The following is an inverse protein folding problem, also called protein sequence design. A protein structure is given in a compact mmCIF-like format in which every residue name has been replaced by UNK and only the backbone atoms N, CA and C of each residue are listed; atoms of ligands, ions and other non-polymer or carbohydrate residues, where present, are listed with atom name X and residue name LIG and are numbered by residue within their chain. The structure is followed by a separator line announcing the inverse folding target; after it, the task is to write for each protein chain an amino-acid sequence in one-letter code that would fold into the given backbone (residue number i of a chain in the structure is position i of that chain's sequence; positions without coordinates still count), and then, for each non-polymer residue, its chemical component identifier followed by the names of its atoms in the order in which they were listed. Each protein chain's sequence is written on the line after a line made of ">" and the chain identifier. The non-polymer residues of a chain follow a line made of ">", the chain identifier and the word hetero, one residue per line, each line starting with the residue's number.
data_IF_329020606003
#
_entry.id   IF_329020606003
#
_cell.length_a   1.000
_cell.length_b   1.000
_cell.length_c   1.000
_cell.angle_alpha   90.00
_cell.angle_beta   90.00
_cell.angle_gamma   90.00
#
_symmetry.space_group_name_H-M   'P 1'
#
loop_
_entity.id
_entity.type
_entity.pdbx_description
1 polymer ?
#
# COMPACT_ATOMS: atom_id res chain seq x y z
N UNK A 1 35.34 18.01 -15.10
CA UNK A 1 34.38 18.51 -15.72
C UNK A 1 34.64 19.15 -17.13
N UNK A 2 35.36 19.12 -17.85
CA UNK A 2 35.82 19.73 -19.35
C UNK A 2 35.86 18.61 -20.19
N UNK A 3 35.22 17.28 -19.97
CA UNK A 3 34.34 16.49 -20.94
C UNK A 3 33.07 16.34 -20.81
N UNK A 4 32.17 16.85 -20.44
CA UNK A 4 30.81 16.57 -20.75
C UNK A 4 30.78 18.10 -21.53
N UNK A 5 31.06 18.90 -21.51
CA UNK A 5 31.00 20.17 -22.77
C UNK A 5 31.45 19.84 -23.76
N UNK A 6 32.43 19.06 -24.32
CA UNK A 6 32.70 18.39 -25.93
C UNK A 6 31.52 17.68 -26.17
N UNK A 7 31.04 16.66 -25.15
CA UNK A 7 29.69 15.52 -26.02
C UNK A 7 28.39 16.78 -25.83
N UNK A 8 28.36 17.69 -25.48
CA UNK A 8 26.90 18.36 -25.74
C UNK A 8 27.43 18.92 -27.29
N UNK A 9 28.46 19.98 -26.97
CA UNK A 9 28.96 20.21 -28.49
C UNK A 9 28.48 19.85 -29.66
N UNK A 10 29.56 18.76 -29.33
CA UNK A 10 29.19 17.54 -30.84
C UNK A 10 28.09 17.35 -30.91
N UNK A 11 26.96 16.85 -30.16
CA UNK A 11 25.57 16.58 -30.44
C UNK A 11 25.25 18.01 -30.88
N UNK A 12 25.27 18.72 -30.36
CA UNK A 12 24.95 20.54 -30.76
C UNK A 12 24.87 20.76 -32.39
N UNK A 13 25.92 20.30 -33.02
CA UNK A 13 26.64 20.54 -34.21
C UNK A 13 25.84 19.38 -35.24
N UNK A 14 25.66 18.21 -34.93
CA UNK A 14 24.96 17.10 -35.24
C UNK A 14 23.67 17.25 -35.79
N UNK A 15 22.72 18.10 -34.73
CA UNK A 15 21.72 18.45 -35.00
C UNK A 15 21.44 19.79 -35.39
N UNK A 16 22.60 20.75 -35.75
CA UNK A 16 22.56 21.69 -36.55
C UNK A 16 22.75 21.18 -37.99
N UNK A 17 23.59 20.48 -38.58
CA UNK A 17 24.10 19.62 -39.65
C UNK A 17 22.81 19.12 -40.04
N UNK A 18 22.21 18.66 -39.73
CA UNK A 18 20.70 17.43 -39.83
C UNK A 18 20.05 18.72 -40.33
N UNK A 19 19.57 19.80 -40.11
CA UNK A 19 19.03 20.66 -40.06
C UNK A 19 18.66 22.15 -41.59
N UNK A 20 20.24 22.24 -42.45
CA UNK A 20 20.91 22.27 -42.87
C UNK A 20 20.47 21.91 -44.48
N UNK A 21 20.09 21.13 -44.56
CA UNK A 21 19.80 20.36 -45.61
C UNK A 21 18.35 19.31 -45.74
N UNK A 22 17.52 19.91 -45.33
CA UNK A 22 16.27 19.27 -45.73
C UNK A 22 14.94 20.17 -45.98
N UNK A 23 14.79 20.18 -47.45
CA UNK A 23 13.54 20.72 -48.23
C UNK A 23 12.32 20.46 -47.30
N UNK A 24 11.92 22.55 -46.77
CA UNK A 24 11.03 22.93 -45.88
C UNK A 24 9.89 22.45 -47.39
N UNK A 25 9.17 20.95 -47.04
CA UNK A 25 7.75 20.49 -47.31
C UNK A 25 6.98 21.18 -46.57
N UNK A 26 6.64 22.08 -46.72
CA UNK A 26 5.52 23.38 -45.99
C UNK A 26 4.16 22.58 -46.30
N UNK A 27 3.73 21.73 -45.91
CA UNK A 27 2.25 21.18 -45.74
C UNK A 27 1.16 22.65 -46.05
N UNK A 28 1.05 23.28 -46.81
CA UNK A 28 0.05 24.31 -46.85
C UNK A 28 -0.92 23.73 -46.25
N UNK A 29 -1.64 24.59 -45.11
CA UNK A 29 -2.68 24.55 -44.08
C UNK A 29 -3.97 25.03 -45.26
N UNK A 30 -4.58 23.92 -46.06
CA UNK A 30 -5.65 24.37 -46.81
C UNK A 30 -6.91 25.04 -46.28
N UNK A 31 -6.78 26.13 -46.27
CA UNK A 31 -7.94 27.11 -45.48
C UNK A 31 -8.95 26.85 -46.13
N UNK A 32 -9.84 26.21 -45.41
CA UNK A 32 -11.22 26.10 -46.35
C UNK A 32 -11.84 27.37 -46.25
N UNK A 33 -12.44 27.96 -47.91
CA UNK A 33 -13.31 29.08 -48.40
C UNK A 33 -14.01 29.40 -47.63
N UNK A 34 -13.99 30.75 -47.59
CA UNK A 34 -15.24 31.67 -47.27
C UNK A 34 -16.61 31.15 -46.91
N UNK A 35 -17.31 30.97 -45.95
CA UNK A 35 -18.80 30.80 -45.38
C UNK A 35 -19.43 31.98 -46.47
N UNK A 36 -19.99 32.09 -47.90
CA UNK A 36 -20.86 32.17 -47.99
C UNK A 36 -22.32 31.82 -47.48
N UNK A 37 -22.58 33.24 -46.63
CA UNK A 37 -23.89 33.41 -46.24
C UNK A 37 -25.12 33.77 -47.35
N UNK A 38 -26.04 32.26 -47.45
CA UNK A 38 -27.22 32.81 -48.12
C UNK A 38 -28.35 32.98 -46.77
N UNK A 39 -28.81 34.25 -46.62
CA UNK A 39 -29.70 34.90 -46.30
C UNK A 39 -30.93 33.72 -46.28
N UNK A 40 -31.68 33.56 -44.70
CA UNK A 40 -32.71 32.91 -44.56
C UNK A 40 -33.94 32.71 -45.90
N UNK A 41 -33.81 31.30 -45.72
CA UNK A 41 -35.45 30.37 -46.06
C UNK A 41 -35.98 29.87 -45.14
N UNK A 42 -36.83 29.86 -44.31
CA UNK A 42 -37.65 29.91 -43.24
C UNK A 42 -38.40 28.26 -43.73
N UNK A 43 -38.39 27.44 -44.14
CA UNK A 43 -39.02 26.13 -44.46
C UNK A 43 -38.60 24.73 -44.65
N UNK A 44 -37.33 24.79 -44.68
CA UNK A 44 -36.02 23.55 -44.47
C UNK A 44 -35.87 23.34 -43.04
N UNK A 45 -36.40 23.59 -41.64
CA UNK A 45 -35.58 23.30 -40.55
C UNK A 45 -36.49 22.48 -40.06
N UNK A 46 -37.51 21.80 -40.19
CA UNK A 46 -37.89 20.34 -39.55
C UNK A 46 -37.34 19.67 -39.77
N UNK A 47 -36.72 19.60 -41.33
CA UNK A 47 -35.84 18.63 -42.15
C UNK A 47 -34.76 18.40 -41.72
N UNK A 48 -34.15 19.48 -41.52
CA UNK A 48 -32.35 19.93 -41.40
C UNK A 48 -32.06 19.32 -39.63
N UNK A 49 -33.34 19.81 -38.51
CA UNK A 49 -33.14 19.44 -37.43
C UNK A 49 -33.20 17.73 -37.31
N UNK A 50 -34.02 16.95 -38.23
CA UNK A 50 -34.12 15.22 -38.54
C UNK A 50 -32.93 14.51 -39.00
N UNK A 51 -32.36 15.32 -39.90
CA UNK A 51 -30.87 15.29 -40.35
C UNK A 51 -29.88 15.20 -39.12
N UNK A 52 -30.06 16.40 -38.38
CA UNK A 52 -29.03 16.73 -37.25
C UNK A 52 -29.05 15.83 -36.10
N UNK A 53 -30.65 15.09 -35.83
CA UNK A 53 -30.98 14.30 -34.83
C UNK A 53 -30.39 12.92 -35.47
N UNK A 54 -30.51 12.74 -36.03
CA UNK A 54 -30.16 11.20 -37.26
C UNK A 54 -28.54 10.71 -37.53
N UNK A 55 -27.85 11.84 -37.75
CA UNK A 55 -26.41 11.82 -37.37
C UNK A 55 -25.91 12.16 -36.38
N UNK A 56 -26.30 13.14 -35.28
CA UNK A 56 -25.96 13.05 -33.80
C UNK A 56 -26.38 11.18 -33.53
N UNK A 57 -27.40 10.55 -33.44
CA UNK A 57 -27.78 9.42 -32.99
C UNK A 57 -26.61 8.28 -33.91
N UNK A 58 -26.22 8.60 -34.79
CA UNK A 58 -25.64 7.86 -35.43
C UNK A 58 -23.80 7.79 -34.95
N UNK A 59 -23.76 9.41 -34.93
CA UNK A 59 -22.13 9.32 -34.30
C UNK A 59 -21.88 9.43 -32.60
N UNK A 60 -22.97 9.65 -31.59
CA UNK A 60 -23.00 9.16 -30.30
C UNK A 60 -23.14 7.50 -30.34
N UNK A 61 -23.87 7.12 -30.96
CA UNK A 61 -23.96 5.17 -31.00
C UNK A 61 -22.57 4.82 -31.50
N UNK A 62 -21.89 5.32 -32.37
CA UNK A 62 -20.44 5.33 -32.80
C UNK A 62 -19.40 5.69 -32.00
N UNK A 63 -19.54 6.55 -31.27
CA UNK A 63 -18.64 7.30 -29.80
C UNK A 63 -18.69 6.44 -28.99
N UNK A 64 -20.46 6.02 -28.41
CA UNK A 64 -20.26 5.33 -26.80
C UNK A 64 -19.91 3.77 -26.96
N UNK A 65 -20.09 3.57 -28.80
CA UNK A 65 -19.49 2.16 -28.71
C UNK A 65 -17.86 2.10 -28.81
N UNK A 66 -17.18 3.00 -29.30
CA UNK A 66 -16.14 3.16 -29.17
C UNK A 66 -15.33 3.61 -27.87
N UNK A 67 -16.15 4.47 -26.76
CA UNK A 67 -15.27 4.77 -25.65
C UNK A 67 -15.66 3.60 -24.13
N UNK A 68 -16.70 2.88 -24.91
CA UNK A 68 -17.15 1.43 -23.96
C UNK A 68 -15.98 0.66 -24.29
N UNK A 69 -15.62 0.39 -25.66
CA UNK A 69 -14.71 -0.86 -25.59
C UNK A 69 -12.95 -0.22 -25.37
N UNK A 70 -12.02 0.73 -25.83
CA UNK A 70 -11.25 1.37 -25.28
C UNK A 70 -10.77 1.04 -24.00
N UNK A 71 -11.97 1.23 -22.83
CA UNK A 71 -11.81 1.20 -21.47
C UNK A 71 -11.51 -0.86 -21.02
N UNK A 72 -12.08 -1.50 -21.87
CA UNK A 72 -11.84 -2.88 -21.32
C UNK A 72 -10.81 -3.70 -21.99
N UNK A 73 -10.46 -2.50 -22.92
CA UNK A 73 -8.55 -3.22 -23.14
C UNK A 73 -7.70 -2.93 -22.66
N UNK A 74 -7.66 -1.34 -22.14
CA UNK A 74 -7.23 -0.83 -21.34
C UNK A 74 -6.98 -1.29 -19.95
N UNK A 75 -8.01 -1.57 -19.62
CA UNK A 75 -8.21 -2.14 -18.37
C UNK A 75 -7.78 -3.39 -17.77
N UNK A 76 -7.89 -4.38 -19.14
CA UNK A 76 -7.41 -5.72 -19.22
C UNK A 76 -5.53 -5.74 -19.34
N UNK A 77 -5.06 -4.74 -19.84
CA UNK A 77 -3.72 -4.40 -19.93
C UNK A 77 -3.22 -4.28 -18.56
N UNK A 78 -3.77 -3.44 -18.31
CA UNK A 78 -3.36 -2.80 -16.73
C UNK A 78 -3.40 -4.00 -15.16
N UNK A 79 -4.63 -4.75 -15.59
CA UNK A 79 -4.82 -5.75 -14.91
C UNK A 79 -3.92 -6.98 -14.64
N UNK A 80 -3.51 -7.07 -16.06
CA UNK A 80 -2.68 -8.31 -16.39
C UNK A 80 -1.17 -8.23 -16.02
N UNK A 81 -0.69 -6.25 -16.16
CA UNK A 81 0.73 -5.99 -15.96
C UNK A 81 0.66 -5.85 -14.66
N UNK A 82 -0.05 -5.74 -13.97
CA UNK A 82 -0.34 -5.93 -12.17
C UNK A 82 -0.17 -6.99 -11.46
N UNK A 83 -0.94 -7.50 -12.30
CA UNK A 83 -0.78 -9.30 -11.50
C UNK A 83 0.72 -9.86 -11.82
N UNK A 84 1.74 -9.45 -13.26
CA UNK A 84 2.84 -9.96 -13.46
C UNK A 84 3.31 -9.59 -12.25
N UNK A 85 3.25 -7.87 -11.72
CA UNK A 85 4.19 -7.26 -10.90
C UNK A 85 4.03 -8.25 -9.36
N UNK A 86 2.40 -8.16 -9.12
CA UNK A 86 1.90 -8.66 -7.79
C UNK A 86 2.77 -10.24 -7.92
N UNK A 87 2.57 -11.27 -8.99
CA UNK A 87 2.95 -12.27 -8.84
C UNK A 87 5.04 -12.37 -8.06
N UNK A 88 5.43 -11.41 -8.64
CA UNK A 88 7.01 -10.89 -8.57
C UNK A 88 7.21 -10.34 -6.96
N UNK A 89 6.01 -9.39 -6.58
CA UNK A 89 5.75 -9.09 -4.95
C UNK A 89 5.39 -10.67 -3.93
N UNK A 90 4.50 -11.31 -4.64
CA UNK A 90 4.45 -12.74 -4.30
C UNK A 90 5.75 -13.66 -3.67
N UNK A 91 6.66 -13.80 -4.70
CA UNK A 91 7.38 -14.65 -4.57
C UNK A 91 8.51 -13.80 -3.91
N UNK A 92 9.18 -12.42 -4.21
CA UNK A 92 9.53 -12.02 -2.58
C UNK A 92 9.24 -11.66 -1.71
N UNK A 93 7.82 -11.64 -1.45
CA UNK A 93 7.56 -11.84 0.06
C UNK A 93 7.75 -13.35 0.84
N UNK A 94 7.80 -14.18 -0.08
CA UNK A 94 7.47 -15.35 0.25
C UNK A 94 9.43 -15.84 0.53
N UNK A 95 10.30 -15.51 -0.21
CA UNK A 95 11.68 -15.18 -0.32
C UNK A 95 12.11 -14.25 1.20
N UNK A 96 11.50 -13.57 1.15
CA UNK A 96 11.60 -12.56 2.35
C UNK A 96 11.39 -13.52 3.71
N UNK A 97 9.80 -13.80 3.66
CA UNK A 97 9.43 -14.81 4.83
C UNK A 97 10.59 -16.20 5.20
N UNK A 98 10.90 -16.65 4.42
CA UNK A 98 11.96 -18.22 4.36
C UNK A 98 13.15 -17.80 4.88
N UNK A 99 13.70 -16.16 4.23
CA UNK A 99 14.73 -15.53 4.63
C UNK A 99 14.52 -14.88 6.35
N UNK A 100 13.23 -15.60 6.53
CA UNK A 100 13.05 -14.44 8.11
C UNK A 100 13.29 -15.74 9.13
N UNK A 101 12.64 -16.64 8.55
CA UNK A 101 12.49 -18.25 9.56
C UNK A 101 13.85 -18.82 9.27
N UNK A 102 14.83 -18.51 8.39
CA UNK A 102 16.41 -18.94 8.51
C UNK A 102 17.33 -18.13 9.28
N UNK A 103 16.26 -17.00 9.02
CA UNK A 103 17.60 -15.97 10.08
C UNK A 103 16.97 -16.28 11.78
N UNK A 104 16.07 -16.96 11.92
CA UNK A 104 15.38 -17.18 13.10
C UNK A 104 16.23 -18.72 13.98
N UNK A 105 15.96 -19.84 12.60
CA UNK A 105 16.87 -21.23 13.30
C UNK A 105 18.31 -20.25 13.24
N UNK A 106 19.00 -19.90 12.37
CA UNK A 106 20.65 -19.00 13.02
C UNK A 106 20.79 -18.49 14.01
N UNK A 107 20.02 -17.66 14.45
CA UNK A 107 20.06 -16.69 15.93
C UNK A 107 19.67 -18.01 16.98
N UNK A 108 19.23 -18.44 16.87
CA UNK A 108 19.27 -20.14 17.56
C UNK A 108 19.78 -21.14 17.71
N UNK A 109 20.40 -21.31 16.79
CA UNK A 109 21.62 -22.09 16.40
C UNK A 109 23.00 -21.47 16.77
N UNK A 110 22.64 -20.23 16.59
CA UNK A 110 24.06 -19.29 17.03
C UNK A 110 24.38 -19.27 18.99
N UNK A 111 23.12 -18.93 19.43
CA UNK A 111 22.64 -19.01 20.89
C UNK A 111 22.65 -20.55 21.74
N UNK A 112 22.64 -21.48 20.81
CA UNK A 112 22.83 -22.55 21.32
C UNK A 112 24.50 -23.21 21.07
N UNK A 113 25.23 -22.21 20.76
CA UNK A 113 27.07 -21.95 20.50
C UNK A 113 26.81 -21.75 22.26
N UNK A 114 26.51 -20.83 22.69
CA UNK A 114 26.84 -20.59 23.90
C UNK A 114 26.76 -21.84 25.38
N UNK A 115 27.21 -21.74 26.13
CA UNK A 115 27.11 -22.86 27.46
C UNK A 115 26.24 -22.38 27.69
N UNK A 116 25.14 -23.70 27.99
CA UNK A 116 24.25 -23.97 28.60
C UNK A 116 23.67 -22.97 30.09
N UNK A 117 24.67 -23.44 31.05
CA UNK A 117 24.49 -22.41 32.15
C UNK A 117 24.76 -20.46 31.70
N UNK A 118 25.12 -20.27 31.08
CA UNK A 118 25.30 -18.57 30.91
C UNK A 118 23.54 -18.37 30.32
N UNK A 119 22.91 -19.53 28.95
CA UNK A 119 21.80 -19.13 28.85
C UNK A 119 20.86 -19.17 29.67
N UNK A 120 20.69 -20.46 30.23
CA UNK A 120 20.02 -20.61 31.86
C UNK A 120 19.43 -19.74 32.40
N UNK A 121 21.12 -19.19 33.00
CA UNK A 121 21.22 -18.25 33.98
C UNK A 121 20.34 -16.63 33.08
N UNK A 122 20.73 -16.26 32.10
CA UNK A 122 20.20 -15.24 31.70
C UNK A 122 18.07 -15.67 31.86
N UNK A 123 17.66 -16.48 31.11
CA UNK A 123 16.22 -17.28 31.37
C UNK A 123 15.73 -16.68 32.63
N UNK A 124 16.57 -17.94 33.19
CA UNK A 124 15.88 -17.35 34.89
C UNK A 124 15.80 -16.05 35.57
N UNK A 125 17.52 -15.43 35.37
CA UNK A 125 16.86 -14.06 35.97
C UNK A 125 16.01 -12.87 34.99
N UNK A 126 15.34 -13.10 33.89
CA UNK A 126 14.74 -12.38 32.99
C UNK A 126 13.16 -13.20 33.56
N UNK A 127 12.75 -14.14 34.15
CA UNK A 127 11.81 -14.35 34.36
C UNK A 127 11.60 -14.23 35.98
N UNK A 128 12.43 -14.33 36.77
CA UNK A 128 12.67 -13.82 38.14
C UNK A 128 12.56 -12.28 38.05
N UNK A 129 12.76 -11.33 37.10
CA UNK A 129 12.92 -10.40 37.01
C UNK A 129 11.33 -9.55 36.74
N UNK A 130 10.67 -10.33 35.58
CA UNK A 130 9.63 -10.29 35.02
C UNK A 130 9.07 -10.54 36.35
N UNK A 131 8.80 -11.68 37.20
CA UNK A 131 7.93 -11.36 38.04
C UNK A 131 8.07 -10.65 39.16
N UNK A 132 9.26 -10.61 39.60
CA UNK A 132 9.04 -9.32 40.37
C UNK A 132 8.82 -7.98 39.82
N UNK A 133 8.89 -7.71 38.64
CA UNK A 133 8.12 -6.31 37.59
C UNK A 133 6.45 -6.21 37.95
N UNK A 134 6.23 -7.56 38.15
CA UNK A 134 4.53 -8.03 37.96
C UNK A 134 4.36 -7.59 39.15
N UNK A 135 5.02 -7.94 40.39
CA UNK A 135 4.94 -7.95 41.89
C UNK A 135 4.43 -6.40 42.27
N UNK A 136 5.76 -5.56 41.56
CA UNK A 136 5.73 -4.65 42.03
C UNK A 136 4.42 -3.63 41.40
N UNK A 137 3.96 -3.96 40.03
CA UNK A 137 3.28 -3.15 39.23
C UNK A 137 1.56 -3.64 39.91
N UNK A 138 1.37 -5.03 40.61
CA UNK A 138 0.44 -5.73 41.83
C UNK A 138 0.51 -4.61 42.87
N UNK A 139 1.48 -4.83 43.76
CA UNK A 139 1.60 -3.69 44.71
C UNK A 139 1.03 -1.82 44.49
N UNK A 140 1.61 -1.57 43.05
CA UNK A 140 1.52 -0.17 43.02
C UNK A 140 0.01 0.03 42.74
N UNK A 141 -1.00 -1.20 42.41
CA UNK A 141 -2.50 -0.46 42.38
C UNK A 141 -3.15 -1.02 43.70
N UNK A 142 -3.55 0.12 44.30
CA UNK A 142 -4.04 0.60 44.98
C UNK A 142 -5.14 -0.76 45.73
N UNK A 143 -5.43 -1.98 45.21
CA UNK A 143 -6.64 -3.32 45.01
C UNK A 143 -5.95 -4.23 45.70
N UNK A 144 -6.47 -4.56 46.63
CA UNK A 144 -5.27 -5.91 47.13
C UNK A 144 -5.82 -7.32 46.49
N UNK A 145 -6.94 -7.03 45.71
CA UNK A 145 -7.23 -8.02 44.77
C UNK A 145 -6.34 -7.95 43.70
N UNK A 146 -5.60 -7.26 42.84
CA UNK A 146 -4.44 -7.22 41.97
C UNK A 146 -3.43 -7.21 42.41
N UNK A 147 -2.81 -7.16 43.24
CA UNK A 147 -1.91 -7.54 44.67
C UNK A 147 -1.47 -8.72 44.44
N UNK A 148 -3.01 -9.35 44.91
CA UNK A 148 -2.65 -10.98 45.14
C UNK A 148 -2.50 -11.75 43.79
N UNK A 149 -3.26 -11.20 42.85
CA UNK A 149 -2.93 -11.79 41.41
C UNK A 149 -1.52 -11.17 40.71
N UNK A 150 -0.95 -10.57 40.88
CA UNK A 150 0.06 -10.26 40.60
C UNK A 150 1.35 -11.23 41.27
N UNK A 151 1.07 -11.26 42.53
CA UNK A 151 1.74 -12.11 43.73
C UNK A 151 2.08 -13.54 43.13
N UNK A 152 0.60 -14.00 42.69
CA UNK A 152 0.60 -15.65 42.05
C UNK A 152 1.10 -15.75 40.77
N UNK A 153 1.23 -14.55 40.07
CA UNK A 153 1.51 -14.54 38.22
C UNK A 153 3.38 -14.03 38.57
N UNK A 154 3.87 -13.32 39.60
CA UNK A 154 5.18 -13.48 39.78
C UNK A 154 5.82 -14.50 40.02
N UNK A 155 5.33 -15.01 41.15
CA UNK A 155 5.50 -16.69 41.81
C UNK A 155 5.40 -17.63 40.52
N UNK A 156 3.88 -17.87 39.97
CA UNK A 156 4.31 -18.28 38.54
C UNK A 156 5.46 -18.62 37.61
N UNK A 157 5.63 -17.31 37.07
CA UNK A 157 6.62 -16.43 36.10
C UNK A 157 7.90 -17.21 36.29
N UNK A 158 8.12 -17.16 37.93
CA UNK A 158 9.56 -17.32 38.45
C UNK A 158 10.02 -19.00 38.41
N UNK A 159 8.54 -19.95 38.89
CA UNK A 159 8.90 -21.16 38.74
C UNK A 159 8.95 -22.16 37.48
N UNK A 160 8.03 -21.42 36.42
CA UNK A 160 8.11 -21.41 35.31
C UNK A 160 9.62 -21.09 34.14
N UNK A 161 10.21 -20.20 34.76
CA UNK A 161 11.66 -20.15 34.60
C UNK A 161 12.65 -20.93 35.19
N UNK A 162 12.52 -21.47 36.41
CA UNK A 162 13.31 -22.28 37.09
C UNK A 162 12.96 -23.66 36.55
N UNK A 163 11.59 -24.18 36.17
CA UNK A 163 11.72 -25.47 35.68
C UNK A 163 11.98 -25.37 34.00
N UNK A 164 12.32 -24.15 33.95
CA UNK A 164 12.88 -24.47 32.10
C UNK A 164 14.31 -24.52 32.23
N UNK A 165 15.12 -23.66 33.19
CA UNK A 165 16.63 -23.80 33.57
C UNK A 165 16.69 -25.50 33.54
N UNK A 166 16.22 -26.35 34.50
CA UNK A 166 16.40 -27.60 35.39
C UNK A 166 15.71 -28.50 33.95
N UNK A 167 14.88 -28.41 33.43
CA UNK A 167 14.53 -29.40 32.30
C UNK A 167 14.33 -29.36 30.72
N UNK A 168 15.05 -28.31 30.46
CA UNK A 168 14.87 -27.86 28.79
C UNK A 168 16.85 -28.20 28.20
N UNK A 169 16.62 -28.67 26.98
CA UNK A 169 17.93 -28.64 26.69
C UNK A 169 17.87 -27.46 25.89
N UNK A 170 19.50 -27.03 25.82
CA UNK A 170 20.32 -26.09 25.37
C UNK A 170 19.48 -25.24 24.05
N UNK A 171 18.88 -26.16 22.93
CA UNK A 171 18.17 -25.60 21.93
C UNK A 171 16.55 -24.94 22.26
N UNK A 172 16.13 -25.73 23.09
CA UNK A 172 15.19 -25.15 23.46
C UNK A 172 14.97 -24.10 24.64
N UNK A 173 16.52 -24.01 25.37
CA UNK A 173 16.51 -22.38 26.10
C UNK A 173 16.76 -20.94 25.02
N UNK A 174 17.87 -21.53 24.03
CA UNK A 174 18.07 -20.45 22.76
C UNK A 174 16.74 -20.38 22.41
N UNK A 175 15.78 -21.27 21.92
CA UNK A 175 14.38 -20.72 21.52
C UNK A 175 13.58 -19.87 22.13
N UNK A 176 12.99 -19.88 23.57
CA UNK A 176 12.79 -19.49 24.57
C UNK A 176 13.69 -17.92 24.24
N UNK A 177 14.90 -18.16 24.19
CA UNK A 177 15.13 -16.47 24.80
C UNK A 177 14.77 -15.75 23.49
N UNK A 178 14.90 -16.14 22.12
CA UNK A 178 14.72 -15.46 21.08
C UNK A 178 13.13 -15.61 20.91
N UNK A 179 12.64 -16.08 21.20
CA UNK A 179 10.83 -15.74 21.10
C UNK A 179 10.84 -14.38 22.63
N UNK A 180 11.19 -14.38 23.31
CA UNK A 180 11.16 -13.43 24.41
C UNK A 180 11.42 -12.39 24.03
N UNK A 181 12.66 -11.99 23.18
CA UNK A 181 13.39 -10.89 22.60
C UNK A 181 11.98 -10.81 21.55
N UNK A 182 11.93 -11.63 20.56
CA UNK A 182 10.87 -10.99 19.35
C UNK A 182 9.29 -10.56 19.78
N UNK A 183 9.32 -11.18 21.34
CA UNK A 183 8.06 -10.57 21.89
C UNK A 183 8.25 -8.97 22.27
N UNK A 184 9.24 -9.05 22.90
CA UNK A 184 9.36 -7.54 23.36
C UNK A 184 9.78 -6.67 22.74
N UNK A 185 10.59 -7.14 21.19
CA UNK A 185 11.09 -6.11 20.08
C UNK A 185 9.57 -6.13 19.32
N UNK A 186 8.81 -6.53 19.36
CA UNK A 186 7.32 -6.85 18.76
C UNK A 186 6.54 -5.90 19.08
N UNK A 187 6.69 -5.58 20.79
CA UNK A 187 5.91 -5.05 21.43
C UNK A 187 5.93 -3.12 21.32
N UNK A 188 7.10 -3.09 21.46
CA UNK A 188 7.63 -1.73 21.13
C UNK A 188 7.60 -1.82 19.58
N UNK A 189 7.73 -2.33 18.72
CA UNK A 189 7.48 -2.01 17.05
C UNK A 189 6.31 -1.63 17.16
N UNK A 190 5.28 -2.40 17.85
CA UNK A 190 3.58 -1.85 17.91
C UNK A 190 3.64 -1.08 18.43
N UNK A 191 3.95 -0.70 19.21
CA UNK A 191 3.54 0.66 20.81
C UNK A 191 3.90 2.10 19.48
N UNK A 192 5.02 1.66 18.93
CA UNK A 192 5.88 2.58 18.02
C UNK A 192 5.17 3.00 16.76
N UNK A 193 4.68 2.14 15.84
CA UNK A 193 3.89 2.06 14.68
C UNK A 193 2.90 2.59 15.45
N UNK A 194 2.07 1.92 16.75
CA UNK A 194 0.49 3.13 17.08
C UNK A 194 0.59 4.42 17.20
N UNK A 195 1.77 4.53 18.00
CA UNK A 195 2.30 5.86 18.26
C UNK A 195 2.10 6.93 16.56
N UNK A 196 3.07 6.74 15.59
CA UNK A 196 3.15 7.10 14.72
C UNK A 196 2.08 7.24 13.98
N UNK A 197 1.31 6.43 13.99
CA UNK A 197 -0.02 6.74 13.08
C UNK A 197 -0.90 7.89 13.47
N UNK A 198 -1.12 8.79 13.22
CA UNK A 198 -1.63 10.23 12.86
C UNK A 198 -3.24 9.74 12.55
N UNK A 199 -3.80 8.69 12.59
CA UNK A 199 -5.38 8.51 12.10
C UNK A 199 -6.14 9.68 12.10
N UNK A 200 -5.72 10.29 11.24
CA UNK A 200 -6.61 11.27 10.21
C UNK A 200 -7.40 10.69 9.75
N UNK A 201 -8.65 10.83 10.43
CA UNK A 201 -10.09 10.09 9.46
C UNK A 201 -9.83 10.92 8.53
N UNK A 202 -10.28 9.75 6.85
CA UNK A 202 -10.12 10.60 5.64
C UNK A 202 -11.67 11.26 5.66
N UNK A 203 -11.81 12.71 6.12
CA UNK A 203 -12.82 13.29 6.52
C UNK A 203 -13.87 13.62 4.95
N UNK A 204 -12.87 13.88 3.74
CA UNK A 204 -12.92 13.88 2.36
C UNK A 204 -13.72 13.09 1.95
N UNK A 205 -13.27 11.61 2.22
CA UNK A 205 -14.13 10.38 1.39
C UNK A 205 -15.33 9.96 1.35
N UNK A 206 -15.39 10.32 3.27
CA UNK A 206 -17.00 10.19 4.34
C UNK A 206 -17.83 11.12 3.29
N UNK A 207 -17.36 12.58 3.40
CA UNK A 207 -18.08 13.28 2.69
C UNK A 207 -18.99 12.86 1.79
N UNK A 208 -17.81 12.74 0.55
CA UNK A 208 -18.32 12.26 -0.96
C UNK A 208 -19.24 11.54 -0.99
N UNK A 209 -19.23 10.50 -0.25
CA UNK A 209 -19.98 9.30 -0.20
C UNK A 209 -20.95 9.55 0.45
N UNK A 210 -21.48 10.29 1.73
CA UNK A 210 -22.05 11.03 2.24
C UNK A 210 -23.13 11.81 1.20
N UNK A 211 -22.69 12.40 0.40
CA UNK A 211 -23.12 13.32 -1.08
C UNK A 211 -23.85 12.27 -1.48
N UNK A 212 -22.98 11.50 -2.11
CA UNK A 212 -23.52 10.43 -3.18
C UNK A 212 -24.66 9.75 -3.03
N UNK A 213 -24.56 9.08 -1.12
CA UNK A 213 -26.34 8.48 -1.05
C UNK A 213 -27.36 9.26 -1.20
N UNK A 214 -26.97 10.80 -0.37
CA UNK A 214 -27.93 11.89 -0.23
C UNK A 214 -28.59 12.12 -2.16
N UNK A 215 -27.78 12.32 -2.85
CA UNK A 215 -27.56 12.64 -4.31
C UNK A 215 -29.09 11.48 -4.49
N UNK A 216 -28.38 10.09 -4.18
CA UNK A 216 -29.17 8.75 -4.74
C UNK A 216 -30.57 8.45 -4.50
N UNK A 217 -30.61 8.73 -2.89
CA UNK A 217 -31.92 9.16 -2.11
C UNK A 217 -33.08 10.20 -2.72
N UNK A 218 -32.37 10.81 -2.73
CA UNK A 218 -33.42 11.86 -3.44
C UNK A 218 -33.81 12.06 -4.71
N UNK A 219 -33.12 11.31 -5.96
CA UNK A 219 -33.12 10.80 -7.19
C UNK A 219 -34.63 9.72 -6.64
N UNK A 220 -34.07 8.43 -6.09
CA UNK A 220 -34.72 7.40 -5.85
C UNK A 220 -36.06 7.60 -5.41
N UNK A 221 -36.50 8.27 -4.45
CA UNK A 221 -37.33 8.92 -3.60
C UNK A 221 -38.50 10.19 -4.17
N UNK A 222 -37.67 10.65 -5.16
CA UNK A 222 -38.29 11.90 -5.61
C UNK A 222 -39.15 11.53 -6.81
N UNK A 223 -38.84 10.22 -7.39
CA UNK A 223 -39.36 9.33 -8.54
C UNK A 223 -40.72 8.86 -8.41
N UNK A 224 -40.44 7.99 -6.62
CA UNK A 224 -41.66 7.76 -6.02
C UNK A 224 -42.66 8.25 -5.53
N UNK A 225 -43.13 9.64 -6.21
CA UNK A 225 -44.50 10.28 -5.49
C UNK A 225 -44.49 10.97 -6.97
N UNK A 226 -44.64 10.25 -7.98
CA UNK A 226 -45.54 10.80 -9.31
C UNK A 226 -46.12 9.81 -9.95
#
# INVERSE_FOLDING_TARGET
>A
MRVALLSVRESCERILAERGTGRARLHVMRTHPMLQSPAVRSDADAASYRSLFGSLREHVRAYITKQLLLPRQEITELIRANLRAAMWFGIAAALLFFGVIALLVLLIALLALLPREWLGALVFALATGVGVAVLFAGVRSRSLGTALLALVAGLVIAAIGLAAYLFLPELALAAMLVTLILIVGGALCAVVGYRRLELRAPERSIRSVKETITWVRATLLGRSGS
#
